data_IF_856609334780
#
_entry.id   IF_856609334780
#
_cell.length_a   1.000
_cell.length_b   1.000
_cell.length_c   1.000
_cell.angle_alpha   90.00
_cell.angle_beta   90.00
_cell.angle_gamma   90.00
#
_symmetry.space_group_name_H-M   'P 1'
#
loop_
_entity.id
_entity.type
_entity.pdbx_description
1 polymer ?
#
# COMPACT_ATOMS: atom_id res chain seq x y z
N UNK A 1 -7.00 4.27 13.23
CA UNK A 1 -6.42 3.72 11.94
C UNK A 1 -7.65 3.66 11.13
N UNK A 2 -7.61 4.07 9.65
CA UNK A 2 -8.69 3.56 8.91
C UNK A 2 -9.14 2.03 8.46
N UNK A 3 -10.05 2.01 8.75
CA UNK A 3 -10.36 0.39 8.72
C UNK A 3 -10.41 -0.08 6.98
N UNK A 4 -10.41 0.92 6.35
CA UNK A 4 -10.63 0.89 5.20
C UNK A 4 -9.41 0.11 3.96
N UNK A 5 -8.23 -0.14 4.91
CA UNK A 5 -7.19 -0.06 4.35
C UNK A 5 -6.91 -1.99 4.55
N UNK A 6 -7.74 -2.84 5.12
CA UNK A 6 -7.38 -4.19 5.37
C UNK A 6 -8.25 -5.02 4.16
N UNK A 7 -7.13 -5.97 3.56
CA UNK A 7 -7.59 -6.38 2.79
C UNK A 7 -6.90 -8.23 3.32
N UNK A 8 -8.18 -9.31 3.81
CA UNK A 8 -7.72 -10.21 3.66
C UNK A 8 -7.85 -11.45 3.01
N UNK A 9 -7.13 -12.64 3.12
CA UNK A 9 -7.91 -14.31 2.32
C UNK A 9 -6.79 -13.53 1.30
N UNK A 10 -6.98 -15.14 0.50
CA UNK A 10 -5.76 -15.26 -0.17
C UNK A 10 -5.95 -14.60 -1.96
N UNK A 11 -6.68 -14.96 -2.42
CA UNK A 11 -7.65 -14.06 -3.51
C UNK A 11 -7.66 -12.64 -3.51
N UNK A 12 -8.45 -11.99 -2.39
CA UNK A 12 -8.46 -11.03 -2.61
C UNK A 12 -7.09 -10.04 -2.56
N UNK A 13 -6.52 -10.39 -1.16
CA UNK A 13 -4.62 -9.92 -1.98
C UNK A 13 -4.14 -9.81 -3.01
N UNK A 14 -4.52 -11.21 -4.08
CA UNK A 14 -3.62 -11.58 -5.08
C UNK A 14 -4.54 -10.50 -6.07
N UNK A 15 -5.62 -10.58 -5.87
CA UNK A 15 -6.59 -9.33 -6.86
C UNK A 15 -6.26 -8.01 -7.20
N UNK A 16 -5.95 -7.67 -5.83
CA UNK A 16 -5.74 -6.23 -5.44
C UNK A 16 -4.26 -6.27 -5.62
N UNK A 17 -3.47 -6.32 -5.74
CA UNK A 17 -2.31 -7.28 -6.24
C UNK A 17 -2.07 -6.79 -7.85
N UNK A 18 -3.07 -7.53 -8.84
CA UNK A 18 -3.19 -7.31 -10.29
C UNK A 18 -3.61 -6.37 -10.71
N UNK A 19 -4.51 -5.49 -9.65
CA UNK A 19 -5.03 -4.17 -10.30
C UNK A 19 -4.44 -2.87 -9.68
N UNK A 20 -3.11 -3.55 -9.38
CA UNK A 20 -2.23 -2.21 -9.07
C UNK A 20 -2.23 -1.63 -7.96
N UNK A 21 -3.24 -1.78 -7.21
CA UNK A 21 -3.32 -1.50 -5.83
C UNK A 21 -1.92 -1.38 -4.89
N UNK A 22 -1.68 -0.28 -4.09
CA UNK A 22 -0.04 -0.62 -3.51
C UNK A 22 -0.47 -1.42 -2.15
N UNK A 23 0.22 -1.84 -2.17
CA UNK A 23 0.18 -2.98 -0.55
C UNK A 23 1.32 -2.51 -0.07
N UNK A 24 1.44 -1.66 1.25
CA UNK A 24 2.60 -1.51 2.21
C UNK A 24 2.74 -2.55 2.95
N UNK A 25 1.94 -3.40 3.72
CA UNK A 25 2.50 -4.16 4.59
C UNK A 25 1.40 -5.42 3.84
N UNK A 26 2.19 -7.22 4.58
CA UNK A 26 1.50 -8.48 4.34
C UNK A 26 2.24 -9.02 5.87
N UNK A 27 0.89 -9.61 6.12
CA UNK A 27 0.93 -9.94 7.79
C UNK A 27 0.72 -11.50 7.17
N UNK A 28 1.66 -12.59 7.62
CA UNK A 28 1.38 -14.28 7.13
C UNK A 28 1.53 -14.32 8.93
N UNK A 29 0.45 -15.38 9.15
CA UNK A 29 0.63 -16.23 10.36
C UNK A 29 1.75 -16.98 10.67
N UNK A 30 2.69 -17.01 11.84
CA UNK A 30 3.52 -18.00 12.04
C UNK A 30 3.41 -19.41 12.08
N UNK A 31 4.29 -19.75 11.32
CA UNK A 31 4.01 -21.52 11.30
C UNK A 31 3.13 -21.50 10.19
N UNK A 32 3.02 -21.01 9.09
CA UNK A 32 1.88 -21.48 8.65
C UNK A 32 2.52 -21.41 6.60
N UNK A 33 2.82 -22.92 6.13
CA UNK A 33 3.52 -22.46 4.71
C UNK A 33 2.45 -23.48 3.81
N UNK A 34 1.63 -22.95 3.47
CA UNK A 34 0.93 -23.58 1.84
C UNK A 34 1.56 -23.04 0.48
N UNK A 35 0.53 -23.17 -0.54
CA UNK A 35 0.48 -23.19 -1.56
C UNK A 35 -0.07 -21.55 -1.83
N UNK A 36 -1.07 -21.61 -1.24
CA UNK A 36 -1.43 -20.19 -1.12
C UNK A 36 -0.93 -18.93 -0.78
N UNK A 37 0.13 -19.07 0.37
CA UNK A 37 0.77 -18.09 1.08
C UNK A 37 2.20 -17.98 -0.22
N UNK A 38 2.53 -18.99 -0.57
CA UNK A 38 3.09 -19.42 -1.50
C UNK A 38 2.95 -18.04 -3.26
N UNK A 39 1.93 -18.40 -2.92
CA UNK A 39 0.60 -18.00 -4.73
C UNK A 39 1.08 -16.14 -4.09
N UNK A 40 0.57 -15.93 -3.16
CA UNK A 40 0.87 -14.35 -2.74
C UNK A 40 2.08 -13.50 -2.21
N UNK A 41 3.01 -14.34 -2.19
CA UNK A 41 4.61 -13.92 -2.22
C UNK A 41 4.70 -13.85 -3.85
N UNK A 42 4.72 -14.67 -4.52
CA UNK A 42 4.81 -14.88 -5.96
C UNK A 42 3.98 -14.09 -6.81
N UNK A 43 2.77 -13.39 -6.51
CA UNK A 43 2.28 -12.20 -7.18
C UNK A 43 3.03 -10.93 -6.55
N UNK A 44 3.32 -10.82 -5.19
CA UNK A 44 4.03 -9.73 -4.71
C UNK A 44 5.47 -9.43 -5.59
N UNK A 45 6.14 -10.28 -6.02
CA UNK A 45 7.00 -9.93 -6.52
C UNK A 45 6.87 -9.83 -8.16
N UNK A 46 5.86 -10.94 -8.90
CA UNK A 46 5.66 -10.30 -10.14
C UNK A 46 5.28 -8.85 -10.37
N UNK A 47 4.20 -8.51 -9.18
CA UNK A 47 4.09 -6.69 -8.94
C UNK A 47 5.29 -5.69 -9.45
N UNK A 48 6.33 -6.35 -8.83
CA UNK A 48 7.41 -5.02 -8.88
C UNK A 48 7.05 -4.83 -7.59
N UNK A 49 5.90 -4.46 -6.82
CA UNK A 49 5.69 -3.86 -5.69
C UNK A 49 6.64 -4.07 -4.32
N UNK A 50 6.86 -3.56 -3.47
CA UNK A 50 7.86 -3.61 -2.49
C UNK A 50 7.10 -3.42 -1.04
N UNK A 51 6.72 -4.64 0.00
CA UNK A 51 5.98 -4.90 0.63
C UNK A 51 6.35 -5.68 1.38
N UNK A 52 6.71 -4.92 2.78
CA UNK A 52 7.33 -5.64 4.03
C UNK A 52 6.34 -6.69 4.50
N UNK A 53 7.01 -7.99 4.52
CA UNK A 53 6.03 -9.50 4.78
C UNK A 53 6.46 -9.24 6.60
N UNK A 54 5.61 -9.40 7.19
CA UNK A 54 5.95 -9.50 8.73
C UNK A 54 5.07 -11.28 9.46
N UNK A 55 5.62 -12.08 9.90
CA UNK A 55 4.77 -12.93 10.52
C UNK A 55 4.36 -12.69 11.78
N UNK A 56 3.22 -12.97 11.99
CA UNK A 56 2.31 -12.44 13.57
C UNK A 56 1.81 -13.84 13.62
N UNK A 57 1.08 -13.82 15.39
CA UNK A 57 0.45 -14.57 15.91
C UNK A 57 -1.08 -15.01 15.04
N UNK A 58 -1.90 -16.13 14.93
CA UNK A 58 -3.38 -15.90 14.74
C UNK A 58 -3.94 -15.31 15.31
N UNK A 59 -4.40 -14.67 16.26
CA UNK A 59 -4.89 -13.40 17.21
C UNK A 59 -5.40 -12.42 16.75
N UNK A 60 -3.62 -12.14 15.81
CA UNK A 60 -3.16 -11.09 15.61
C UNK A 60 -4.23 -10.78 14.16
N UNK A 61 -3.93 -11.70 13.56
CA UNK A 61 -4.77 -11.54 12.08
C UNK A 61 -6.77 -11.91 12.31
N UNK A 62 -6.88 -12.78 13.09
CA UNK A 62 -8.35 -12.66 13.61
C UNK A 62 -8.67 -11.39 13.76
N UNK A 63 -8.35 -10.58 14.88
CA UNK A 63 -8.32 -9.06 15.16
C UNK A 63 -8.35 -7.93 13.75
N UNK A 64 -7.68 -7.95 13.29
CA UNK A 64 -7.72 -7.80 11.93
C UNK A 64 -8.61 -7.94 10.95
N UNK A 65 -9.27 -9.12 10.69
CA UNK A 65 -9.89 -9.61 9.97
C UNK A 65 -11.49 -9.42 10.55
N UNK A 66 -11.60 -9.28 11.66
CA UNK A 66 -13.00 -9.09 12.44
C UNK A 66 -14.04 -10.32 12.30
N UNK A 67 -13.08 -11.89 12.17
CA UNK A 67 -13.81 -13.02 12.22
C UNK A 67 -14.62 -13.64 10.62
N UNK A 68 -13.82 -12.85 9.72
CA UNK A 68 -13.82 -12.87 8.17
C UNK A 68 -12.88 -13.70 8.20
N UNK A 69 -12.86 -14.78 7.08
CA UNK A 69 -11.55 -15.67 6.62
C UNK A 69 -10.51 -15.43 6.12
N UNK A 70 -9.13 -15.20 6.92
CA UNK A 70 -8.01 -14.33 6.67
C UNK A 70 -7.26 -15.92 6.03
N UNK A 71 -7.60 -16.53 6.00
CA UNK A 71 -6.56 -18.21 5.32
C UNK A 71 -4.99 -17.82 5.80
N UNK A 72 -4.62 -17.00 7.08
CA UNK A 72 -3.11 -16.96 7.04
C UNK A 72 -2.60 -15.77 6.57
N UNK A 73 -3.29 -14.81 6.34
CA UNK A 73 -2.57 -13.76 5.48
C UNK A 73 -3.63 -12.46 5.45
N UNK A 74 -3.16 -11.56 5.98
CA UNK A 74 -3.99 -9.99 5.87
C UNK A 74 -2.86 -9.15 5.32
N UNK A 75 -3.39 -8.15 4.43
CA UNK A 75 -2.82 -7.30 3.87
C UNK A 75 -3.18 -5.57 4.34
N UNK A 76 -2.37 -4.64 4.46
CA UNK A 76 -2.53 -3.44 4.62
C UNK A 76 -1.92 -2.57 3.53
N UNK A 77 -3.47 -1.92 2.55
CA UNK A 77 -3.16 -1.19 1.63
C UNK A 77 -2.63 0.23 2.12
N UNK A 78 -1.72 0.64 1.29
CA UNK A 78 -1.39 2.24 1.34
C UNK A 78 -2.58 3.06 0.78
N UNK A 79 -2.78 3.87 1.51
CA UNK A 79 -3.72 5.20 1.51
C UNK A 79 -2.90 6.07 0.52
N UNK A 80 -2.19 5.77 -0.02
CA UNK A 80 -1.36 7.04 -0.67
C UNK A 80 -1.23 5.92 -2.12
N UNK A 81 -1.99 6.77 -3.52
CA UNK A 81 -1.38 5.90 -4.43
C UNK A 81 -0.13 6.36 -5.03
N UNK A 82 0.88 5.86 -5.44
CA UNK A 82 2.28 6.12 -5.71
C UNK A 82 2.30 6.30 -7.62
N UNK A 83 2.34 6.98 -7.78
CA UNK A 83 2.20 7.15 -9.38
C UNK A 83 3.54 7.98 -10.30
N UNK A 84 3.85 7.59 -10.97
CA UNK A 84 4.71 8.06 -12.23
C UNK A 84 4.99 9.51 -12.39
N UNK A 85 6.26 10.22 -12.09
CA UNK A 85 5.82 11.39 -12.14
C UNK A 85 5.69 11.79 -13.92
N UNK A 86 6.24 11.21 -14.80
CA UNK A 86 5.42 11.62 -15.99
C UNK A 86 3.97 11.70 -16.63
N UNK A 87 3.14 10.68 -15.45
CA UNK A 87 2.36 10.17 -15.39
C UNK A 87 1.27 11.51 -15.08
N UNK A 88 1.71 12.11 -13.87
CA UNK A 88 1.12 12.96 -12.98
C UNK A 88 1.35 14.20 -13.71
N UNK A 89 2.33 14.79 -14.79
CA UNK A 89 2.52 15.90 -15.02
C UNK A 89 1.71 15.85 -16.26
N UNK A 90 1.62 14.59 -17.17
CA UNK A 90 0.44 14.71 -18.29
C UNK A 90 -0.52 15.22 -18.11
N UNK A 91 -1.39 14.22 -16.74
CA UNK A 91 -2.11 14.37 -16.25
C UNK A 91 -3.01 16.05 -15.96
N UNK A 92 -2.05 16.73 -15.67
CA UNK A 92 -2.26 17.82 -15.23
C UNK A 92 -2.54 18.73 -16.37
N UNK A 93 -1.65 18.70 -17.64
CA UNK A 93 -1.37 19.47 -18.97
C UNK A 93 -2.82 18.93 -19.71
N UNK A 94 -3.28 18.13 -19.63
CA UNK A 94 -4.42 18.03 -20.21
C UNK A 94 -5.57 18.34 -19.65
N UNK A 95 -5.53 18.53 -18.16
CA UNK A 95 -6.55 19.36 -17.75
C UNK A 95 -6.36 21.07 -17.55
N UNK A 96 -5.50 21.33 -18.42
CA UNK A 96 -5.12 22.76 -18.86
C UNK A 96 -4.49 23.24 -17.06
N UNK A 97 -4.24 22.60 -16.66
CA UNK A 97 -3.45 22.92 -15.26
C UNK A 97 -1.85 23.04 -15.17
N UNK A 98 -1.18 23.89 -15.06
CA UNK A 98 0.28 23.91 -14.96
C UNK A 98 0.66 23.24 -13.40
N UNK A 99 1.54 21.81 -13.73
CA UNK A 99 2.54 21.26 -12.46
C UNK A 99 3.10 22.14 -12.02
N UNK A 100 2.75 22.16 -10.47
CA UNK A 100 3.49 22.60 -9.55
C UNK A 100 3.85 21.58 -8.45
N UNK A 101 5.13 21.02 -8.75
CA UNK A 101 5.98 19.70 -8.09
C UNK A 101 6.98 20.54 -7.27
N UNK A 102 7.11 19.25 -5.55
CA UNK A 102 7.97 19.42 -5.18
C UNK A 102 9.20 18.32 -4.79
N UNK A 103 9.82 18.14 -4.63
CA UNK A 103 10.87 16.81 -4.75
C UNK A 103 11.58 17.24 -2.99
N UNK A 104 10.73 16.21 -2.53
CA UNK A 104 11.87 16.06 -1.30
C UNK A 104 13.04 15.31 -1.32
N UNK A 105 14.10 15.72 -1.12
CA UNK A 105 15.51 15.05 -0.81
C UNK A 105 16.02 15.19 0.70
N UNK A 106 15.97 13.09 0.98
CA UNK A 106 16.63 13.52 2.26
C UNK A 106 15.84 13.29 3.67
N UNK A 107 14.48 13.49 3.14
CA UNK A 107 13.54 13.92 4.57
C UNK A 107 13.11 12.40 5.03
N UNK A 108 13.81 12.18 6.09
CA UNK A 108 13.48 10.82 7.35
C UNK A 108 12.57 10.74 8.10
N UNK A 109 12.52 12.57 8.60
CA UNK A 109 11.25 12.23 9.61
C UNK A 109 9.97 12.39 9.59
N UNK A 110 9.13 11.79 9.93
CA UNK A 110 8.10 11.50 9.19
C UNK A 110 6.88 12.88 9.54
N UNK A 111 7.33 13.35 10.80
CA UNK A 111 6.64 14.89 10.81
C UNK A 111 7.34 15.90 10.45
N UNK A 112 8.19 15.69 9.81
CA UNK A 112 8.99 16.59 8.87
C UNK A 112 8.12 16.46 7.30
N UNK A 113 7.74 15.63 7.48
CA UNK A 113 7.11 14.82 5.51
C UNK A 113 5.61 15.45 5.87
N UNK A 114 4.79 15.21 7.05
CA UNK A 114 4.03 15.63 7.16
C UNK A 114 3.37 16.97 6.94
N UNK A 115 4.64 17.93 7.66
CA UNK A 115 4.55 19.10 7.92
C UNK A 115 4.65 19.94 6.35
N UNK A 116 5.45 19.01 5.81
CA UNK A 116 5.81 19.81 4.45
C UNK A 116 4.15 19.53 3.30
N UNK A 117 3.99 18.10 3.40
CA UNK A 117 2.64 17.71 2.61
C UNK A 117 1.56 18.44 3.04
N UNK A 118 1.06 19.12 4.05
CA UNK A 118 0.36 19.70 4.52
C UNK A 118 0.30 21.32 3.70
N UNK A 119 2.14 21.70 4.22
CA UNK A 119 2.02 23.02 3.27
C UNK A 119 1.84 23.12 1.92
N UNK A 120 2.25 22.02 1.13
CA UNK A 120 2.22 21.94 -0.04
C UNK A 120 0.61 21.97 -0.89
N UNK A 121 -0.41 20.71 0.65
CA UNK A 121 -1.56 20.71 -0.05
C UNK A 121 -2.48 22.19 -0.14
N UNK A 122 -2.16 23.59 1.06
CA UNK A 122 -2.41 24.18 1.34
C UNK A 122 -1.56 25.07 0.19
N UNK A 123 -0.54 24.70 -0.51
CA UNK A 123 -0.03 26.18 -1.88
C UNK A 123 -0.47 25.58 -3.25
N UNK A 124 -1.37 24.73 -3.46
CA UNK A 124 -1.82 23.98 -4.68
C UNK A 124 -0.60 23.11 -5.28
N UNK A 125 -0.03 22.15 -4.73
CA UNK A 125 0.87 21.47 -5.54
C UNK A 125 0.62 20.62 -6.25
N UNK A 126 0.78 20.23 -6.87
CA UNK A 126 0.24 18.64 -7.73
C UNK A 126 0.34 17.41 -7.06
#
# INVERSE_FOLDING_TARGET
MARENIIYGVHPIIEALKSGKTIEKILLQTNISNDAIRSVKEELRTSGQYAKIQYVPIEKLNSLARGGNHQGVVAIASLVEYKELEEVVEQSMEKGENPFIVMLDHVTDVRNLGAIARTCECAGVT
#
